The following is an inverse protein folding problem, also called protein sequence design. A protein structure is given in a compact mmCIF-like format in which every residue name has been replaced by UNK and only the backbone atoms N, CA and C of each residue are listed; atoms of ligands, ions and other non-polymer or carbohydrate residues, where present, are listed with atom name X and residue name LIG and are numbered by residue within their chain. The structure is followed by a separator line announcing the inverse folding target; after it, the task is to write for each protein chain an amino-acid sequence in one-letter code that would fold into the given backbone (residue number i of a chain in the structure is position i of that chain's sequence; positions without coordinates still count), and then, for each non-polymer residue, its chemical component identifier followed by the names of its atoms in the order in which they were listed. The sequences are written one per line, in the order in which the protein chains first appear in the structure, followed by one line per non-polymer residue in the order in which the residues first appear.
data_IF_919749982774
#
_entry.id   IF_919749982774
#
_cell.length_a   1.000
_cell.length_b   1.000
_cell.length_c   1.000
_cell.angle_alpha   90.00
_cell.angle_beta   90.00
_cell.angle_gamma   90.00
#
_symmetry.space_group_name_H-M   'P 1'
#
loop_
_entity.id
_entity.type
_entity.pdbx_description
1 polymer ?
#
# COMPACT_ATOMS: atom_id res chain seq x y z
N UNK A 1 -2.71 -5.98 5.91
CA UNK A 1 -1.93 -4.57 6.68
C UNK A 1 -1.88 -4.91 7.93
N UNK A 2 -1.20 -4.89 8.63
CA UNK A 2 -0.50 -4.73 10.63
C UNK A 2 -1.16 -3.24 11.14
N UNK A 3 -2.07 -3.35 11.75
CA UNK A 3 -2.56 -1.65 12.87
C UNK A 3 -1.85 -1.98 13.75
N UNK A 4 -1.87 -0.74 14.46
CA UNK A 4 -1.24 -0.79 15.68
C UNK A 4 -1.69 0.72 16.35
N UNK A 5 -2.33 0.86 17.19
CA UNK A 5 -2.21 1.90 17.86
C UNK A 5 -1.51 2.24 18.96
N UNK A 6 -0.40 3.05 18.01
CA UNK A 6 0.80 3.65 19.08
C UNK A 6 0.17 4.58 20.59
N UNK A 7 -0.84 5.34 20.30
CA UNK A 7 -1.59 6.50 21.81
C UNK A 7 -3.02 6.22 21.29
N UNK A 8 -3.53 6.86 21.96
CA UNK A 8 -5.08 7.12 21.99
C UNK A 8 -5.24 8.01 20.80
N UNK A 9 -4.93 9.23 20.31
CA UNK A 9 -4.87 9.96 18.96
C UNK A 9 -4.37 9.23 17.62
N UNK A 10 -3.38 8.42 17.76
CA UNK A 10 -2.52 7.84 17.33
C UNK A 10 -2.51 6.75 16.84
N UNK A 11 -2.31 5.98 15.46
CA UNK A 11 -2.71 5.00 14.70
C UNK A 11 -1.44 4.81 13.83
N UNK A 12 -0.84 3.94 14.05
CA UNK A 12 0.30 3.42 12.38
C UNK A 12 -0.06 2.05 12.24
N UNK A 13 -0.24 2.07 10.26
CA UNK A 13 -0.48 0.89 9.66
C UNK A 13 0.75 0.77 9.30
N UNK A 14 1.19 -0.46 8.65
CA UNK A 14 2.40 -1.03 7.94
C UNK A 14 1.20 -2.18 6.55
N UNK A 15 1.54 -1.72 5.69
CA UNK A 15 0.96 -2.81 4.25
C UNK A 15 1.86 -3.10 3.16
N UNK A 16 1.22 -4.17 2.54
CA UNK A 16 2.29 -4.77 2.00
C UNK A 16 1.33 -5.54 0.75
N UNK A 17 1.35 -4.94 -0.67
CA UNK A 17 0.53 -5.20 -1.21
C UNK A 17 1.15 -5.91 -2.63
N UNK A 18 0.57 -7.34 -2.94
CA UNK A 18 1.61 -8.10 -3.82
C UNK A 18 0.83 -7.97 -5.11
N UNK A 19 1.00 -7.79 -6.23
CA UNK A 19 -0.25 -7.25 -7.57
C UNK A 19 0.73 -7.98 -8.40
N UNK A 20 0.08 -9.22 -8.89
CA UNK A 20 0.91 -9.96 -10.15
C UNK A 20 -0.25 -10.02 -10.96
N UNK A 21 0.36 -9.18 -12.57
CA UNK A 21 -0.21 -8.62 -13.17
C UNK A 21 -0.74 -10.02 -14.13
N UNK A 22 -1.89 -10.76 -14.19
CA UNK A 22 -2.25 -11.98 -15.28
C UNK A 22 -3.40 -11.64 -16.23
N UNK A 23 -3.22 -12.26 -17.13
CA UNK A 23 -4.00 -11.84 -18.57
C UNK A 23 -2.92 -10.95 -19.40
N UNK A 24 -4.10 -10.52 -20.56
CA UNK A 24 -3.56 -9.50 -21.73
C UNK A 24 -3.38 -8.39 -21.10
N UNK A 25 -2.97 -7.81 -19.92
CA UNK A 25 -2.11 -6.87 -19.65
C UNK A 25 -0.81 -7.11 -19.71
N UNK A 26 -0.86 -8.45 -19.49
CA UNK A 26 1.00 -8.93 -19.66
C UNK A 26 1.54 -9.19 -20.75
N UNK A 27 0.71 -8.98 -21.81
CA UNK A 27 1.61 -9.20 -23.54
C UNK A 27 1.38 -7.92 -24.12
N UNK A 28 0.91 -6.68 -23.23
CA UNK A 28 1.32 -5.17 -24.18
C UNK A 28 2.81 -5.17 -23.99
N UNK A 29 3.54 -4.89 -25.27
CA UNK A 29 4.67 -4.67 -25.93
C UNK A 29 5.54 -3.08 -24.26
N UNK A 30 4.48 -2.25 -24.30
CA UNK A 30 5.01 -1.77 -22.89
C UNK A 30 5.03 -2.04 -21.71
N UNK A 31 4.89 -3.30 -21.45
CA UNK A 31 4.82 -4.04 -20.48
C UNK A 31 6.11 -5.12 -20.10
N UNK A 32 6.29 -5.63 -21.44
CA UNK A 32 7.40 -6.24 -21.77
C UNK A 32 9.03 -5.59 -21.53
N UNK A 33 9.13 -4.39 -22.23
CA UNK A 33 10.64 -3.19 -22.63
C UNK A 33 10.40 -2.87 -21.49
N UNK A 34 10.04 -2.38 -20.58
CA UNK A 34 9.91 -1.44 -19.48
C UNK A 34 9.19 -1.45 -18.21
N UNK A 35 9.03 -3.03 -17.78
CA UNK A 35 7.71 -3.29 -16.66
C UNK A 35 7.66 -4.53 -15.97
N UNK A 36 7.82 -4.45 -14.74
CA UNK A 36 8.40 -5.52 -14.41
C UNK A 36 6.92 -6.41 -13.83
N UNK A 37 6.77 -7.44 -14.32
CA UNK A 37 5.43 -8.43 -13.72
C UNK A 37 5.07 -8.15 -12.47
N UNK A 38 6.11 -8.46 -11.26
CA UNK A 38 5.64 -8.47 -9.93
C UNK A 38 5.88 -6.96 -9.53
N UNK A 39 4.75 -6.36 -9.66
CA UNK A 39 4.69 -5.18 -8.53
C UNK A 39 4.46 -5.35 -7.19
N UNK A 40 5.02 -5.40 -6.51
CA UNK A 40 5.10 -5.43 -4.71
C UNK A 40 5.27 -3.65 -4.46
N UNK A 41 4.20 -3.52 -3.55
CA UNK A 41 4.00 -2.34 -3.23
C UNK A 41 4.19 -2.74 -1.39
N UNK A 42 5.29 -1.53 -0.87
CA UNK A 42 5.15 -1.80 0.67
C UNK A 42 4.68 -0.50 0.94
N UNK A 43 4.18 -0.10 1.92
CA UNK A 43 4.03 1.13 2.33
C UNK A 43 3.62 1.40 3.98
N UNK A 44 4.04 2.66 4.57
CA UNK A 44 3.52 3.10 5.65
C UNK A 44 2.33 4.03 6.14
N UNK A 45 1.25 3.81 6.68
CA UNK A 45 0.81 5.05 6.89
C UNK A 45 0.96 5.65 8.23
N UNK A 46 0.65 6.43 9.17
CA UNK A 46 0.27 7.04 10.41
C UNK A 46 -1.26 7.96 10.29
N UNK A 47 -1.82 7.64 11.32
CA UNK A 47 -3.29 8.59 11.10
C UNK A 47 -3.00 9.29 12.82
N UNK A 48 -3.16 10.40 12.54
CA UNK A 48 -3.89 11.10 14.06
C UNK A 48 -4.99 11.54 13.49
N UNK A 49 -5.50 11.37 15.22
CA UNK A 49 -7.02 12.05 14.67
C UNK A 49 -7.15 13.47 16.47
N UNK A 50 -7.60 14.66 15.63
CA UNK A 50 -7.48 15.64 16.29
C UNK A 50 -8.79 14.99 17.30
N UNK A 51 -8.59 15.14 18.80
CA UNK A 51 -9.88 15.64 19.21
C UNK A 51 -10.55 16.72 20.35
N UNK A 52 -11.28 17.65 19.35
CA UNK A 52 -11.25 18.95 19.99
C UNK A 52 -12.49 18.87 20.90
N UNK A 53 -12.28 18.71 22.26
CA UNK A 53 -13.55 18.71 23.19
C UNK A 53 -13.64 20.26 23.36
N UNK A 54 -14.64 21.29 22.87
CA UNK A 54 -14.95 21.88 23.22
C UNK A 54 -15.92 22.08 24.71
#
# INVERSE_FOLDING_TARGET
AITWKVTEPMTASLFTEYSHLMGPAADSSLVKERGDRNQWTVGVSTTYRFNFSM
#
